data_IF_451960883605
#
_entry.id   IF_451960883605
#
_cell.length_a   1.000
_cell.length_b   1.000
_cell.length_c   1.000
_cell.angle_alpha   90.00
_cell.angle_beta   90.00
_cell.angle_gamma   90.00
#
_symmetry.space_group_name_H-M   'P 1'
#
loop_
_entity.id
_entity.type
_entity.pdbx_description
1 polymer ?
#
# COMPACT_ATOMS: atom_id res chain seq x y z
N UNK A 1 15.28 -7.92 1.83
CA UNK A 1 13.75 -7.50 2.52
C UNK A 1 13.51 -6.32 1.84
N UNK A 2 11.90 -6.72 1.25
CA UNK A 2 11.69 -5.82 0.31
C UNK A 2 11.20 -4.54 0.89
N UNK A 3 11.81 -3.11 -0.04
CA UNK A 3 11.67 -2.16 0.34
C UNK A 3 9.49 -2.30 0.24
N UNK A 4 9.11 -1.26 1.24
CA UNK A 4 7.72 -0.88 1.02
C UNK A 4 7.69 -0.02 -0.20
N UNK A 5 6.79 -0.32 -0.95
CA UNK A 5 6.94 -0.05 -2.61
C UNK A 5 6.24 1.67 -2.33
N UNK A 6 7.11 2.39 -2.55
CA UNK A 6 7.10 4.27 -2.55
C UNK A 6 7.58 4.62 -1.28
N UNK A 7 8.33 3.54 -0.15
CA UNK A 7 9.50 4.47 0.74
C UNK A 7 10.78 4.84 -0.29
N UNK A 8 11.44 5.85 0.98
CA UNK A 8 12.53 6.42 0.35
C UNK A 8 13.59 5.91 1.11
N UNK A 9 14.87 5.77 0.35
CA UNK A 9 15.77 5.04 1.29
C UNK A 9 15.99 5.42 2.15
N UNK A 10 15.78 6.26 2.87
CA UNK A 10 15.99 6.61 4.57
C UNK A 10 15.09 6.30 5.48
N UNK A 11 13.81 5.69 4.80
CA UNK A 11 12.62 4.83 5.90
C UNK A 11 13.31 3.44 5.72
N UNK A 12 13.88 2.71 4.95
CA UNK A 12 14.57 1.53 4.76
C UNK A 12 15.70 1.05 5.58
N UNK A 13 16.43 2.38 5.49
CA UNK A 13 17.21 2.86 6.63
C UNK A 13 16.67 2.10 8.26
N UNK A 14 15.52 3.30 8.45
CA UNK A 14 15.36 3.35 9.92
C UNK A 14 14.66 2.34 9.81
N UNK A 15 13.44 1.80 9.15
CA UNK A 15 12.99 0.13 9.22
C UNK A 15 13.62 -0.73 9.68
N UNK A 16 15.22 -0.60 9.03
CA UNK A 16 16.46 -2.07 9.51
C UNK A 16 16.71 -2.15 11.07
N UNK A 17 16.91 -0.48 11.48
CA UNK A 17 17.24 -0.58 13.32
C UNK A 17 16.09 -0.73 14.18
N UNK A 18 14.76 -0.75 13.90
CA UNK A 18 13.80 -0.70 14.53
C UNK A 18 13.53 -1.96 14.80
N UNK A 19 12.81 -2.10 16.11
CA UNK A 19 12.20 -3.51 16.48
C UNK A 19 10.58 -3.36 16.58
N UNK A 20 9.74 -4.57 16.95
CA UNK A 20 8.77 -4.53 17.49
C UNK A 20 8.61 -4.24 18.95
N UNK A 21 7.75 -3.05 19.08
CA UNK A 21 7.50 -2.29 20.40
C UNK A 21 8.37 -0.78 20.42
N UNK A 22 9.26 -0.80 18.98
CA UNK A 22 10.15 0.79 19.34
C UNK A 22 8.83 1.49 19.08
N UNK A 23 9.17 2.53 19.49
CA UNK A 23 8.39 4.31 19.29
C UNK A 23 9.70 5.19 19.28
N UNK A 24 9.86 5.98 17.87
CA UNK A 24 10.76 6.36 17.76
C UNK A 24 10.40 7.72 16.87
N UNK A 25 11.62 8.84 17.07
CA UNK A 25 11.12 9.89 15.85
C UNK A 25 12.73 9.60 14.94
N UNK A 26 12.48 9.99 13.92
CA UNK A 26 12.76 9.45 13.15
C UNK A 26 13.10 10.94 11.90
N UNK A 27 14.50 11.33 11.72
CA UNK A 27 14.57 12.38 11.05
C UNK A 27 15.31 11.54 9.73
N UNK A 28 14.74 12.08 8.28
CA UNK A 28 15.11 11.37 6.94
C UNK A 28 15.25 12.88 6.46
N UNK A 29 16.52 12.74 6.41
CA UNK A 29 17.22 14.01 5.41
C UNK A 29 16.52 13.98 4.04
N UNK A 30 16.56 15.58 3.47
CA UNK A 30 15.85 15.19 1.72
C UNK A 30 16.66 14.28 0.91
N UNK A 31 18.26 14.21 0.92
CA UNK A 31 18.76 13.44 0.40
C UNK A 31 18.30 11.70 0.32
N UNK A 32 17.83 11.59 1.73
CA UNK A 32 17.50 9.65 1.16
C UNK A 32 15.84 9.93 1.75
N UNK A 33 15.57 10.97 2.03
CA UNK A 33 13.95 11.31 1.23
C UNK A 33 13.50 11.57 -0.03
N UNK A 34 13.15 12.40 -0.44
CA UNK A 34 12.20 13.08 -2.07
C UNK A 34 13.29 14.14 -2.74
N UNK A 35 14.31 14.29 -2.15
CA UNK A 35 15.03 14.73 -2.50
C UNK A 35 15.26 16.44 -3.11
N UNK A 36 15.48 16.93 -4.33
CA UNK A 36 14.96 18.45 -4.65
C UNK A 36 14.17 18.18 -5.20
N UNK A 37 13.52 16.83 -5.97
CA UNK A 37 11.95 16.97 -6.33
C UNK A 37 10.55 17.36 -5.41
N UNK A 38 11.04 16.88 -4.05
CA UNK A 38 10.01 16.98 -3.63
C UNK A 38 8.57 15.79 -3.53
N UNK A 39 7.61 16.18 -3.27
CA UNK A 39 6.62 15.93 -3.88
C UNK A 39 5.14 16.61 -4.14
N UNK A 40 4.83 16.78 -5.38
CA UNK A 40 4.29 18.07 -5.86
C UNK A 40 2.74 18.16 -4.72
N UNK A 41 2.49 19.30 -4.50
CA UNK A 41 1.67 19.66 -3.34
C UNK A 41 1.60 19.05 -1.96
N UNK A 42 2.37 18.21 -1.50
CA UNK A 42 2.70 17.28 -0.27
C UNK A 42 4.49 17.72 0.55
N UNK A 43 5.19 17.76 -0.52
CA UNK A 43 6.58 17.66 0.52
C UNK A 43 7.56 18.45 -0.58
N UNK A 44 7.67 19.48 -0.15
CA UNK A 44 8.28 20.74 -0.68
C UNK A 44 9.91 20.21 -1.18
N UNK A 45 10.50 20.70 -1.92
CA UNK A 45 11.72 20.63 -2.85
C UNK A 45 12.95 20.42 -1.44
N UNK A 46 14.02 19.89 -1.32
CA UNK A 46 14.95 19.78 -0.36
C UNK A 46 14.29 19.51 1.43
N UNK A 47 12.80 19.11 1.76
CA UNK A 47 12.51 19.18 2.79
C UNK A 47 13.23 18.22 3.28
N UNK A 48 13.72 17.98 4.89
CA UNK A 48 13.63 16.52 5.82
C UNK A 48 12.22 16.43 6.15
N UNK A 49 12.52 15.02 6.21
CA UNK A 49 10.85 14.66 6.50
C UNK A 49 10.77 13.73 8.16
N UNK A 50 10.48 14.22 8.85
CA UNK A 50 10.55 13.98 10.45
C UNK A 50 9.10 13.28 10.51
N UNK A 51 9.16 11.80 10.81
CA UNK A 51 8.28 10.69 11.33
C UNK A 51 8.60 10.46 12.72
N UNK A 52 7.48 9.68 12.99
CA UNK A 52 7.02 9.46 14.41
C UNK A 52 6.52 8.01 13.98
N UNK A 53 7.19 6.84 14.86
CA UNK A 53 6.30 5.82 14.49
C UNK A 53 6.50 4.84 15.74
N UNK A 54 5.61 4.09 15.39
CA UNK A 54 5.22 3.02 16.54
C UNK A 54 5.69 1.49 16.21
N UNK A 55 6.67 0.55 15.92
CA UNK A 55 6.58 -0.70 15.44
C UNK A 55 5.35 -1.49 15.96
N UNK A 56 4.15 -2.20 15.63
CA UNK A 56 3.38 -2.63 16.60
C UNK A 56 3.60 -3.78 16.27
N UNK A 57 3.72 -4.57 14.78
CA UNK A 57 4.07 -6.10 14.16
C UNK A 57 4.81 -6.34 13.17
N UNK A 58 5.56 -7.30 12.55
CA UNK A 58 6.41 -7.96 11.20
C UNK A 58 5.62 -8.77 11.02
N UNK A 59 4.94 -8.33 10.25
CA UNK A 59 3.51 -9.47 9.68
C UNK A 59 4.19 -10.00 8.37
N UNK A 60 3.90 -10.95 8.08
CA UNK A 60 4.24 -12.32 6.83
C UNK A 60 3.15 -11.49 6.23
N UNK A 61 2.61 -11.86 4.77
CA UNK A 61 1.79 -12.12 3.93
C UNK A 61 0.21 -13.05 4.39
N UNK A 62 -0.78 -12.44 4.83
CA UNK A 62 -1.71 -13.36 4.91
C UNK A 62 -1.60 -14.38 3.63
N UNK A 63 -1.57 -13.99 2.69
CA UNK A 63 -1.21 -15.01 0.96
C UNK A 63 -0.87 -14.04 0.32
N UNK A 64 -0.19 -15.19 -0.75
CA UNK A 64 1.04 -14.83 -1.71
C UNK A 64 0.50 -15.46 -3.51
N UNK A 65 0.31 -14.54 -4.37
CA UNK A 65 -0.03 -15.43 -5.38
C UNK A 65 0.55 -14.69 -6.39
N UNK A 66 0.78 -15.73 -7.09
CA UNK A 66 2.21 -15.40 -7.95
C UNK A 66 2.99 -13.92 -8.30
N UNK A 67 3.87 -13.92 -7.09
CA UNK A 67 4.57 -12.77 -6.54
C UNK A 67 3.20 -11.26 -5.67
N UNK A 68 2.33 -11.27 -5.93
CA UNK A 68 1.70 -10.46 -5.52
C UNK A 68 1.19 -10.80 -4.45
N UNK A 69 1.51 -10.18 -3.18
CA UNK A 69 1.02 -10.41 -1.71
C UNK A 69 0.02 -9.36 -1.53
N UNK A 70 -0.57 -9.82 -0.39
CA UNK A 70 -1.55 -9.68 0.71
C UNK A 70 -1.47 -10.20 2.17
N UNK A 71 -1.67 -8.95 2.49
CA UNK A 71 -2.40 -8.82 4.21
C UNK A 71 -3.50 -8.39 4.49
N UNK A 72 -3.95 -8.80 5.40
CA UNK A 72 -5.57 -8.81 5.68
C UNK A 72 -5.20 -8.42 6.74
N UNK A 73 -5.68 -6.80 7.00
CA UNK A 73 -5.37 -5.88 8.32
C UNK A 73 -6.46 -6.12 8.80
N UNK A 74 -8.02 -5.80 8.71
CA UNK A 74 -9.05 -6.07 8.93
C UNK A 74 -9.75 -6.87 8.69
N UNK A 75 -10.18 -8.24 8.95
CA UNK A 75 -11.52 -9.10 8.07
C UNK A 75 -12.88 -8.80 8.72
N UNK A 76 -13.52 -8.84 7.49
CA UNK A 76 -15.45 -8.77 8.03
C UNK A 76 -15.74 -9.87 8.19
N UNK A 77 -15.63 -10.76 9.62
CA UNK A 77 -16.37 -11.89 10.30
C UNK A 77 -17.39 -11.77 9.78
N UNK A 78 -18.81 -11.16 9.90
CA UNK A 78 -19.90 -11.52 9.22
C UNK A 78 -20.42 -11.21 8.58
N UNK A 79 -19.29 -11.26 7.22
CA UNK A 79 -19.87 -11.58 5.98
C UNK A 79 -19.14 -13.29 5.65
N UNK A 80 -19.78 -14.08 4.64
CA UNK A 80 -18.80 -14.94 4.21
C UNK A 80 -19.01 -14.73 2.92
N UNK A 81 -19.02 -13.92 2.14
CA UNK A 81 -19.74 -13.76 0.91
C UNK A 81 -17.95 -12.85 0.44
N UNK A 82 -17.40 -13.89 -0.35
CA UNK A 82 -16.26 -13.74 -1.11
C UNK A 82 -16.20 -13.17 -2.46
N UNK A 83 -15.49 -12.44 -3.02
CA UNK A 83 -15.25 -11.96 -4.21
C UNK A 83 -15.10 -12.50 -5.48
N UNK A 84 -15.76 -13.09 -6.31
CA UNK A 84 -15.50 -13.89 -7.45
C UNK A 84 -15.40 -13.31 -9.06
N UNK A 85 -14.92 -13.43 -9.74
CA UNK A 85 -14.74 -13.13 -11.16
C UNK A 85 -16.49 -13.14 -11.77
N UNK A 86 -16.38 -12.06 -12.14
CA UNK A 86 -17.94 -11.51 -12.84
C UNK A 86 -18.35 -10.80 -11.52
N UNK A 87 -18.02 -10.35 -11.07
CA UNK A 87 -18.95 -9.44 -9.64
C UNK A 87 -18.43 -8.25 -9.86
N UNK A 88 -19.30 -7.27 -9.58
CA UNK A 88 -19.63 -6.17 -9.85
C UNK A 88 -18.74 -5.87 -8.37
N UNK A 89 -17.28 -4.79 -8.05
CA UNK A 89 -17.11 -4.61 -6.91
C UNK A 89 -16.74 -3.21 -6.81
N UNK A 90 -16.62 -2.33 -5.71
CA UNK A 90 -17.05 -0.96 -5.40
C UNK A 90 -15.85 -0.87 -4.14
N UNK A 91 -14.85 0.17 -4.24
CA UNK A 91 -13.64 -0.35 -3.40
C UNK A 91 -13.18 1.27 -2.98
N UNK A 92 -12.65 1.72 -2.01
CA UNK A 92 -11.52 2.74 -1.65
C UNK A 92 -10.54 2.39 -1.74
N UNK A 93 -9.49 3.06 -2.35
CA UNK A 93 -7.87 2.53 -2.32
C UNK A 93 -6.86 3.94 -2.42
N UNK A 94 -5.55 4.13 -1.66
CA UNK A 94 -4.66 4.44 -1.94
C UNK A 94 -3.30 3.71 -3.00
N UNK A 95 -2.67 4.36 -3.74
CA UNK A 95 -2.01 3.21 -4.94
C UNK A 95 -0.57 4.22 -4.80
N UNK A 96 0.28 3.64 -4.62
CA UNK A 96 1.51 4.46 -4.92
C UNK A 96 2.37 3.77 -5.48
N UNK A 97 3.54 3.86 -5.93
CA UNK A 97 4.33 3.46 -6.82
C UNK A 97 5.97 4.18 -6.37
N UNK A 98 7.33 3.38 -6.68
CA UNK A 98 8.13 4.62 -6.81
C UNK A 98 8.87 5.22 -7.02
N UNK A 99 7.78 5.57 -8.37
CA UNK A 99 8.03 6.90 -9.29
C UNK A 99 6.67 8.16 -8.79
N UNK A 100 5.85 7.27 -8.47
CA UNK A 100 4.88 8.37 -7.89
C UNK A 100 4.21 7.63 -6.67
N UNK A 101 4.37 8.11 -5.33
CA UNK A 101 3.85 8.26 -4.42
C UNK A 101 2.98 8.38 -3.70
N UNK A 102 1.88 9.29 -5.10
CA UNK A 102 0.47 9.59 -4.41
C UNK A 102 0.00 9.48 -6.08
N UNK A 103 0.03 7.67 -6.37
CA UNK A 103 -0.38 7.57 -7.94
C UNK A 103 -2.40 8.29 -8.03
N UNK A 104 -2.62 7.62 -6.85
CA UNK A 104 -4.34 7.91 -6.61
C UNK A 104 -4.56 7.61 -5.27
N UNK A 105 -5.65 8.41 -4.63
CA UNK A 105 -6.28 8.10 -3.56
C UNK A 105 -7.58 8.99 -3.33
N UNK A 106 -8.80 7.53 -3.80
CA UNK A 106 -10.21 8.10 -3.80
C UNK A 106 -10.77 8.40 -2.03
N UNK A 107 -10.15 7.91 -0.85
CA UNK A 107 -10.36 8.37 0.05
C UNK A 107 -10.96 10.02 0.07
N UNK A 108 -9.77 11.08 -0.51
CA UNK A 108 -9.55 12.17 -0.99
C UNK A 108 -11.11 12.86 -1.12
N UNK A 109 -10.92 12.21 -2.59
CA UNK A 109 -12.51 12.46 -3.38
C UNK A 109 -13.99 12.32 -2.67
N UNK A 110 -13.89 11.04 -2.06
CA UNK A 110 -14.95 9.95 -1.78
C UNK A 110 -15.66 9.06 -2.81
N UNK A 111 -14.79 9.08 -4.08
CA UNK A 111 -15.43 8.39 -5.18
C UNK A 111 -14.65 7.24 -5.53
N UNK A 112 -15.25 6.04 -4.79
CA UNK A 112 -14.53 4.83 -4.60
C UNK A 112 -14.26 4.38 -6.26
N UNK A 113 -13.62 3.48 -6.54
CA UNK A 113 -13.09 2.77 -7.82
C UNK A 113 -14.11 1.96 -7.62
N UNK A 114 -15.10 1.56 -9.16
CA UNK A 114 -15.93 0.34 -9.37
C UNK A 114 -15.47 -0.41 -10.33
N UNK A 115 -15.56 -1.89 -10.47
CA UNK A 115 -15.04 -2.73 -11.42
C UNK A 115 -16.26 -3.65 -11.27
N UNK A 116 -15.98 -4.54 -12.35
CA UNK A 116 -16.70 -5.80 -12.58
C UNK A 116 -14.92 -6.71 -12.79
N UNK A 117 -14.95 -7.11 -11.78
CA UNK A 117 -14.24 -8.47 -11.67
C UNK A 117 -13.83 -9.32 -12.71
N UNK A 118 -12.58 -9.46 -13.63
CA UNK A 118 -12.54 -10.03 -14.86
C UNK A 118 -12.47 -9.27 -16.45
N UNK A 119 -13.22 -7.58 -15.95
CA UNK A 119 -12.86 -6.91 -17.56
C UNK A 119 -11.59 -6.58 -16.76
N UNK A 120 -11.28 -5.84 -18.46
CA UNK A 120 -10.04 -4.88 -18.35
C UNK A 120 -9.94 -3.77 -17.60
N UNK A 121 -8.94 -3.53 -17.13
CA UNK A 121 -8.82 -2.27 -16.12
C UNK A 121 -8.17 -1.88 -14.83
N UNK A 122 -8.17 -3.66 -14.49
CA UNK A 122 -7.17 -3.64 -13.03
C UNK A 122 -6.24 -4.39 -13.52
N UNK A 123 -5.29 -4.36 -13.05
CA UNK A 123 -3.71 -4.98 -12.92
C UNK A 123 -4.26 -6.64 -12.64
N UNK A 124 -3.43 -7.00 -13.25
CA UNK A 124 -3.17 -8.75 -12.92
C UNK A 124 -2.99 -9.07 -11.31
N UNK A 125 -2.16 -8.29 -10.91
CA UNK A 125 -1.90 -8.55 -9.41
C UNK A 125 -3.18 -8.25 -8.71
N UNK A 126 -3.57 -6.98 -8.59
CA UNK A 126 -4.56 -6.55 -8.12
C UNK A 126 -5.93 -7.46 -8.22
N UNK A 127 -6.24 -7.27 -9.52
CA UNK A 127 -7.57 -8.03 -9.49
C UNK A 127 -7.03 -10.01 -8.54
N UNK A 128 -6.25 -11.12 -8.87
CA UNK A 128 -6.19 -12.00 -7.97
C UNK A 128 -5.86 -11.47 -6.62
N UNK A 129 -5.39 -10.43 -6.48
CA UNK A 129 -6.05 -10.09 -4.75
C UNK A 129 -7.19 -9.52 -4.01
N UNK A 130 -7.68 -9.54 -5.15
CA UNK A 130 -9.27 -8.81 -4.69
C UNK A 130 -10.38 -10.15 -5.11
N UNK A 131 -10.40 -11.31 -5.71
CA UNK A 131 -10.48 -12.66 -5.53
C UNK A 131 -10.34 -13.05 -4.24
N UNK A 132 -11.10 -13.58 -3.61
CA UNK A 132 -11.64 -14.15 -2.55
C UNK A 132 -11.55 -12.96 -1.28
N UNK A 133 -11.42 -11.92 -1.29
CA UNK A 133 -11.68 -11.00 -0.34
C UNK A 133 -13.13 -11.04 -0.24
N UNK A 134 -13.70 -10.14 0.27
CA UNK A 134 -14.87 -10.10 1.49
C UNK A 134 -15.26 -8.51 1.59
N UNK A 135 -16.87 -8.04 1.54
CA UNK A 135 -17.19 -6.56 1.67
C UNK A 135 -16.40 -6.26 2.98
N UNK A 136 -15.89 -4.47 3.17
CA UNK A 136 -15.85 -3.76 4.00
C UNK A 136 -14.15 -5.08 4.72
N UNK A 137 -13.72 -5.96 3.90
CA UNK A 137 -12.47 -6.26 4.28
C UNK A 137 -11.46 -4.95 4.21
N UNK A 138 -9.95 -4.30 4.99
CA UNK A 138 -8.84 -3.74 4.83
C UNK A 138 -7.57 -4.55 4.26
N UNK A 139 -7.41 -4.43 3.09
CA UNK A 139 -6.34 -4.99 2.72
C UNK A 139 -5.17 -3.53 2.46
N UNK A 140 -3.79 -4.87 2.51
CA UNK A 140 -2.67 -4.11 2.21
C UNK A 140 -2.43 -5.05 1.09
N UNK A 141 -1.87 -4.48 -0.18
CA UNK A 141 -1.56 -5.53 -1.37
C UNK A 141 -0.30 -4.94 -2.06
N UNK A 142 1.21 -5.69 -1.90
CA UNK A 142 2.16 -5.41 -3.17
C UNK A 142 1.65 -6.16 -4.27
N UNK A 143 1.96 -5.31 -5.66
CA UNK A 143 2.17 -6.05 -6.60
C UNK A 143 3.03 -5.60 -7.32
N UNK A 144 4.16 -7.18 -7.89
CA UNK A 144 5.22 -6.58 -8.19
C UNK A 144 5.24 -5.87 -9.78
N UNK A 145 6.38 -5.86 -10.12
CA UNK A 145 6.07 -4.69 -11.79
C UNK A 145 6.04 -6.21 -12.85
N UNK A 146 6.06 -7.22 -12.68
CA UNK A 146 5.51 -8.07 -13.24
C UNK A 146 4.21 -8.55 -13.53
N UNK A 147 3.70 -7.80 -12.46
CA UNK A 147 1.45 -8.11 -12.12
C UNK A 147 1.41 -6.71 -12.28
N UNK A 148 1.57 -5.89 -12.45
CA UNK A 148 1.43 -4.40 -12.46
C UNK A 148 0.65 -3.89 -13.53
#
# INVERSE_FOLDING_TARGET
MSSAAGACAGWDIAMNELKVGDFARVKIPSHLARGEKGVNGLIPPNADNFLTIRIIEKAAPTRTIEGTKVWVLEENTNNKLKFAEGMEISFHSMVSSPSNPLYANTFRTNQPFKFKLGDYGLVPGLKKALINAKTSDRLFIFVPASEA
#
